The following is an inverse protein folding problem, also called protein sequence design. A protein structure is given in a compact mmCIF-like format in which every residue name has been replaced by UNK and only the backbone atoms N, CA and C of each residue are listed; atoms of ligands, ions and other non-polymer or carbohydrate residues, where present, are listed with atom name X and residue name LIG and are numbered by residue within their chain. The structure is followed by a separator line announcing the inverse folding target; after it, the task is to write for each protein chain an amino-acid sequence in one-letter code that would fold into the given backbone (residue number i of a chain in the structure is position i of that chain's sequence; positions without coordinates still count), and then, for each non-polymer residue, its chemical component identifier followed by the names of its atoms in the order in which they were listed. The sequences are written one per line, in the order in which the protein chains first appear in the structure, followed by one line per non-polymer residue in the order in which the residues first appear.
data_IF_659723482170
#
_entry.id   IF_659723482170
#
_cell.length_a   1.000
_cell.length_b   1.000
_cell.length_c   1.000
_cell.angle_alpha   90.00
_cell.angle_beta   90.00
_cell.angle_gamma   90.00
#
_symmetry.space_group_name_H-M   'P 1'
#
loop_
_entity.id
_entity.type
_entity.pdbx_description
1 polymer ?
#
# COMPACT_ATOMS: atom_id res chain seq x y z
N UNK A 1 20.02 24.88 -3.32
CA UNK A 1 18.61 24.59 -4.03
C UNK A 1 17.77 23.44 -2.63
N UNK A 2 16.45 23.59 -2.24
CA UNK A 2 15.82 22.62 -1.21
C UNK A 2 15.58 21.72 -2.33
N UNK A 3 16.41 20.58 -1.84
CA UNK A 3 15.89 19.31 -2.54
C UNK A 3 14.63 18.92 -2.64
N UNK A 4 13.29 18.28 -3.28
CA UNK A 4 11.93 17.91 -3.23
C UNK A 4 12.19 17.12 -2.60
N UNK A 5 11.22 16.25 -1.87
CA UNK A 5 11.16 15.81 -0.74
C UNK A 5 10.51 14.47 -1.08
N UNK A 6 10.90 13.70 -0.89
CA UNK A 6 10.60 12.29 -1.91
C UNK A 6 9.00 11.86 -0.74
N UNK A 7 8.08 11.26 -1.25
CA UNK A 7 7.19 10.30 -0.70
C UNK A 7 7.23 8.83 -1.05
N UNK A 8 7.99 7.69 -0.42
CA UNK A 8 6.88 6.67 -1.33
C UNK A 8 5.99 5.94 -0.34
N UNK A 9 4.70 5.86 -1.31
CA UNK A 9 3.46 5.37 -0.74
C UNK A 9 3.90 3.66 -0.94
N UNK A 10 3.46 3.02 0.30
CA UNK A 10 3.40 1.22 0.27
C UNK A 10 2.07 0.70 0.08
N UNK A 11 1.57 -0.23 -0.13
CA UNK A 11 0.46 -0.66 0.04
C UNK A 11 0.66 -2.16 -0.64
N UNK A 12 -0.71 -2.77 0.08
CA UNK A 12 -0.38 -4.10 -0.13
C UNK A 12 -1.50 -4.99 -1.50
N UNK A 13 -2.78 -3.87 -1.84
CA UNK A 13 -3.13 -4.39 -3.19
C UNK A 13 -3.08 -3.37 -3.88
N UNK A 14 -3.36 -3.36 -5.58
CA UNK A 14 -3.44 -2.59 -6.17
C UNK A 14 -4.68 -3.27 -7.29
N UNK A 15 -5.14 -2.19 -8.20
CA UNK A 15 -5.98 -2.28 -9.32
C UNK A 15 -5.54 -2.98 -10.42
N UNK A 16 -6.40 -4.11 -10.84
CA UNK A 16 -7.73 -4.01 -10.86
C UNK A 16 -8.73 -4.82 -9.40
N UNK A 17 -7.94 -4.96 -8.17
CA UNK A 17 -8.34 -5.12 -7.15
C UNK A 17 -8.91 -4.62 -6.40
N UNK A 18 -10.34 -4.01 -6.60
CA UNK A 18 -11.23 -3.51 -6.17
C UNK A 18 -11.64 -2.78 -4.58
N UNK A 19 -10.38 -2.93 -4.35
CA UNK A 19 -10.66 -2.49 -2.66
C UNK A 19 -10.02 -1.07 -1.75
N UNK A 20 -10.41 -0.57 -0.83
CA UNK A 20 -10.28 0.58 -0.25
C UNK A 20 -8.33 0.50 -0.09
N UNK A 21 -7.70 -0.52 0.03
CA UNK A 21 -6.24 -0.49 0.48
C UNK A 21 -5.58 -0.47 -1.18
N UNK A 22 -6.34 -0.99 -2.25
CA UNK A 22 -5.90 -0.62 -3.81
C UNK A 22 -6.27 0.90 -4.23
N UNK A 23 -7.22 1.38 -3.53
CA UNK A 23 -7.68 3.06 -4.44
C UNK A 23 -7.29 4.00 -3.85
N UNK A 24 -7.38 3.92 -2.48
CA UNK A 24 -7.19 5.34 -1.98
C UNK A 24 -5.27 5.55 -1.41
N UNK A 25 -4.33 4.61 -1.70
CA UNK A 25 -3.15 4.79 -1.43
C UNK A 25 -3.14 5.49 -3.14
N UNK A 26 -3.55 5.15 -4.30
CA UNK A 26 -3.58 5.26 -5.51
C UNK A 26 -3.91 7.13 -5.64
N UNK A 27 -4.91 7.43 -4.95
CA UNK A 27 -5.91 9.01 -5.12
C UNK A 27 -4.35 9.67 -4.20
N UNK A 28 -4.04 8.97 -2.87
CA UNK A 28 -3.04 9.41 -1.89
C UNK A 28 -1.78 9.83 -2.88
N UNK A 29 -1.57 9.25 -3.67
CA UNK A 29 -0.07 9.02 -4.85
C UNK A 29 -0.54 10.45 -5.61
N UNK A 30 -1.42 10.49 -6.26
CA UNK A 30 -1.45 11.41 -7.27
C UNK A 30 -2.18 12.68 -6.53
N UNK A 31 -2.84 13.12 -5.40
CA UNK A 31 -3.12 14.29 -4.66
C UNK A 31 -1.46 14.92 -3.90
N UNK A 32 -0.52 13.57 -3.47
CA UNK A 32 0.51 14.20 -3.44
C UNK A 32 1.35 14.50 -4.27
N UNK A 33 1.20 14.33 -5.47
CA UNK A 33 2.20 14.58 -6.60
C UNK A 33 1.32 16.04 -7.37
N UNK A 34 0.51 16.20 -7.07
CA UNK A 34 -0.35 17.14 -7.74
C UNK A 34 -0.03 19.10 -8.29
N UNK A 35 0.70 19.00 -7.04
CA UNK A 35 1.69 20.30 -7.09
C UNK A 35 3.03 20.53 -7.59
N UNK A 36 3.39 19.18 -8.12
CA UNK A 36 4.47 19.04 -8.49
C UNK A 36 5.78 19.52 -7.40
N UNK A 37 5.63 19.67 -6.17
CA UNK A 37 6.42 19.89 -5.02
C UNK A 37 7.33 19.19 -4.52
N UNK A 38 6.64 17.73 -4.90
CA UNK A 38 7.16 16.58 -4.32
C UNK A 38 7.27 15.46 -5.22
N UNK A 39 8.34 14.92 -5.22
CA UNK A 39 8.57 13.60 -5.96
C UNK A 39 7.71 12.20 -5.23
N UNK A 40 6.66 11.64 -5.87
CA UNK A 40 6.09 10.78 -5.22
C UNK A 40 6.04 9.52 -6.47
N UNK A 41 6.48 8.26 -5.40
CA UNK A 41 6.48 6.86 -5.88
C UNK A 41 5.58 6.22 -5.21
N UNK A 42 4.25 5.63 -5.50
CA UNK A 42 3.41 4.67 -5.50
C UNK A 42 4.07 3.10 -5.77
N UNK A 43 4.14 2.26 -4.12
CA UNK A 43 4.64 1.16 -4.43
C UNK A 43 3.91 -0.28 -4.04
N UNK A 44 3.82 -0.85 -5.29
CA UNK A 44 2.25 -1.72 -5.41
C UNK A 44 2.74 -2.97 -5.41
N UNK A 45 2.07 -4.09 -5.54
CA UNK A 45 2.31 -5.70 -5.21
C UNK A 45 2.15 -6.17 -6.96
N UNK A 46 3.15 -6.81 -7.51
CA UNK A 46 3.29 -7.59 -8.47
C UNK A 46 2.80 -9.32 -8.09
N UNK A 47 1.74 -9.75 -8.44
CA UNK A 47 0.85 -11.06 -8.45
C UNK A 47 1.57 -11.72 -9.85
N UNK A 48 2.00 -13.11 -9.54
CA UNK A 48 1.71 -14.27 -10.31
C UNK A 48 0.11 -14.74 -11.16
N UNK A 49 0.90 -15.08 -12.71
CA UNK A 49 -0.28 -14.82 -13.68
C UNK A 49 -1.68 -15.94 -12.38
N UNK A 50 -1.34 -17.30 -11.84
CA UNK A 50 -2.35 -17.43 -11.04
C UNK A 50 -3.05 -16.90 -10.13
N UNK A 51 -2.15 -16.23 -9.56
CA UNK A 51 -2.86 -15.08 -8.43
C UNK A 51 -3.67 -14.62 -8.78
N UNK A 52 -3.27 -13.59 -10.35
CA UNK A 52 -3.56 -12.40 -10.56
C UNK A 52 -5.51 -13.52 -10.78
N UNK A 53 -5.25 -14.65 -11.74
CA UNK A 53 -7.12 -15.07 -11.67
C UNK A 53 -7.47 -14.93 -10.67
N UNK A 54 -7.07 -15.46 -9.61
CA UNK A 54 -7.81 -15.75 -8.25
C UNK A 54 -8.40 -14.48 -7.87
N UNK A 55 -7.78 -13.15 -8.06
CA UNK A 55 -8.02 -12.19 -7.45
C UNK A 55 -7.88 -10.65 -8.25
N UNK A 56 -8.28 -10.84 -9.71
CA UNK A 56 -8.87 -9.64 -10.38
C UNK A 56 -9.98 -10.15 -10.90
N UNK A 57 -10.79 -9.05 -10.95
CA UNK A 57 -12.32 -9.54 -11.80
C UNK A 57 -12.29 -9.61 -13.24
N UNK A 58 -13.16 -10.18 -13.68
CA UNK A 58 -13.63 -9.75 -15.33
C UNK A 58 -12.67 -10.93 -15.63
N UNK A 59 -11.90 -11.81 -15.40
CA UNK A 59 -10.65 -12.66 -16.41
C UNK A 59 -9.51 -11.56 -16.65
N UNK A 60 -9.36 -10.39 -15.91
CA UNK A 60 -8.27 -9.49 -16.20
C UNK A 60 -6.96 -9.86 -15.72
N UNK A 61 -5.94 -9.79 -16.55
CA UNK A 61 -4.79 -10.57 -16.30
C UNK A 61 -3.59 -9.80 -16.87
N UNK A 62 -2.32 -9.44 -16.39
CA UNK A 62 -1.28 -8.48 -16.70
C UNK A 62 -0.01 -9.49 -17.11
N UNK A 63 0.57 -9.62 -18.35
CA UNK A 63 1.54 -10.29 -18.66
C UNK A 63 3.23 -9.52 -18.43
N UNK A 64 3.10 -8.47 -17.75
CA UNK A 64 3.58 -7.76 -17.64
C UNK A 64 3.40 -6.35 -16.63
N UNK A 65 4.44 -6.05 -15.34
CA UNK A 65 3.95 -5.16 -14.66
C UNK A 65 3.76 -3.23 -15.31
N UNK A 66 4.36 -3.39 -16.46
CA UNK A 66 4.13 -1.77 -17.24
C UNK A 66 2.89 -2.10 -17.82
N UNK A 67 1.86 -3.69 -17.93
CA UNK A 67 0.55 -3.18 -18.74
C UNK A 67 -0.02 -2.88 -17.53
N UNK A 68 0.18 -3.81 -16.52
CA UNK A 68 -0.55 -3.29 -15.22
C UNK A 68 -0.50 -1.84 -14.76
N UNK A 69 0.31 -1.35 -14.87
CA UNK A 69 0.97 0.24 -14.88
C UNK A 69 0.04 0.96 -15.60
N UNK A 70 0.35 1.01 -17.31
CA UNK A 70 -1.24 1.40 -17.46
C UNK A 70 -2.50 1.37 -17.79
N UNK A 71 -2.79 0.14 -17.32
CA UNK A 71 -4.27 0.00 -16.56
C UNK A 71 -4.45 0.91 -15.74
N UNK A 72 -3.87 1.12 -14.38
CA UNK A 72 -3.97 1.90 -13.04
C UNK A 72 -3.92 3.32 -13.70
N UNK A 73 -2.76 3.75 -14.62
CA UNK A 73 -2.51 4.87 -14.76
C UNK A 73 -3.94 5.74 -15.53
N UNK A 74 -4.70 4.90 -16.83
CA UNK A 74 -5.65 5.25 -17.45
C UNK A 74 -7.46 5.30 -16.44
N UNK A 75 -7.13 4.41 -15.39
CA UNK A 75 -7.79 4.15 -14.42
C UNK A 75 -8.06 5.46 -13.48
N UNK A 76 -6.82 6.07 -13.18
CA UNK A 76 -6.87 6.78 -12.44
C UNK A 76 -6.90 8.62 -12.93
N UNK A 77 -6.33 8.63 -14.28
CA UNK A 77 -6.73 9.72 -15.51
C UNK A 77 -8.04 10.27 -15.70
N UNK A 78 -9.03 9.17 -15.86
CA UNK A 78 -10.59 8.92 -15.48
C UNK A 78 -11.31 9.65 -14.57
N UNK A 79 -10.25 9.37 -13.58
CA UNK A 79 -11.17 10.08 -11.83
C UNK A 79 -10.52 11.10 -11.51
N UNK A 80 -9.29 12.16 -12.00
CA UNK A 80 -9.23 13.36 -11.43
C UNK A 80 -9.28 14.27 -12.93
N UNK A 81 -9.36 15.61 -11.92
CA UNK A 81 -9.30 17.23 -12.92
C UNK A 81 -7.58 17.16 -13.65
N UNK A 82 -6.92 16.54 -13.17
CA UNK A 82 -5.30 17.00 -13.11
C UNK A 82 -4.35 15.58 -13.58
N UNK A 83 -3.61 16.09 -14.15
CA UNK A 83 -2.67 15.15 -14.62
C UNK A 83 -2.03 14.15 -13.66
N UNK A 84 -2.27 12.98 -12.99
CA UNK A 84 -1.49 12.45 -11.67
C UNK A 84 0.37 12.81 -12.06
N UNK A 85 0.97 12.98 -11.57
CA UNK A 85 2.66 12.82 -12.00
C UNK A 85 3.21 12.36 -10.71
N UNK A 86 3.19 11.08 -10.39
CA UNK A 86 3.95 10.09 -9.88
C UNK A 86 4.52 9.28 -10.47
N UNK A 87 5.41 8.43 -10.12
CA UNK A 87 5.95 7.20 -10.35
C UNK A 87 5.65 5.71 -9.50
N UNK A 88 5.26 4.61 -10.23
CA UNK A 88 5.05 3.49 -9.72
C UNK A 88 5.89 2.29 -9.72
N UNK A 89 6.34 1.74 -8.78
CA UNK A 89 7.15 0.79 -8.72
C UNK A 89 6.85 -0.64 -8.08
N UNK A 90 6.71 -1.99 -8.80
CA UNK A 90 6.47 -2.72 -8.21
C UNK A 90 7.08 -3.91 -7.20
N UNK A 91 6.59 -4.74 -6.31
CA UNK A 91 7.10 -5.56 -5.68
C UNK A 91 6.22 -6.95 -5.18
N UNK A 92 7.38 -7.90 -5.18
CA UNK A 92 6.92 -9.37 -5.78
C UNK A 92 5.65 -9.45 -4.63
N UNK A 93 4.92 -10.24 -4.45
CA UNK A 93 3.45 -10.46 -4.53
C UNK A 93 2.75 -11.43 -4.27
N UNK A 94 2.32 -12.36 -2.94
CA UNK A 94 1.55 -13.28 -3.38
C UNK A 94 0.06 -13.35 -2.48
N UNK A 95 -0.64 -13.91 -3.10
CA UNK A 95 -2.34 -14.18 -2.89
C UNK A 95 -1.95 -15.07 -1.74
N UNK A 96 -2.48 -15.11 -0.60
CA UNK A 96 -3.00 -16.08 0.42
C UNK A 96 -4.98 -16.61 0.22
N UNK A 97 -4.96 -17.78 0.09
CA UNK A 97 -6.00 -18.32 -0.06
C UNK A 97 -6.34 -18.13 1.33
N UNK A 98 -5.89 -19.15 2.56
CA UNK A 98 -6.34 -18.65 3.42
C UNK A 98 -6.70 -17.84 4.47
N UNK A 99 -5.84 -16.62 4.01
CA UNK A 99 -5.96 -14.97 4.78
C UNK A 99 -6.77 -14.24 3.80
N UNK A 100 -7.04 -14.75 2.41
CA UNK A 100 -7.94 -13.99 1.61
C UNK A 100 -7.35 -12.45 1.17
N UNK A 101 -5.78 -12.32 1.80
CA UNK A 101 -5.38 -11.56 1.76
C UNK A 101 -3.68 -11.32 0.47
N UNK A 102 -3.45 -10.33 -0.14
CA UNK A 102 -2.02 -10.18 -0.88
C UNK A 102 -0.87 -9.85 0.14
N UNK A 103 0.02 -10.81 0.38
CA UNK A 103 1.23 -10.90 1.00
C UNK A 103 2.38 -10.38 0.24
N UNK A 104 3.22 -9.44 0.86
CA UNK A 104 4.34 -9.29 0.39
C UNK A 104 4.99 -10.41 0.70
N UNK A 105 6.17 -10.75 -0.83
CA UNK A 105 7.38 -11.49 -0.75
C UNK A 105 8.57 -10.90 -0.31
N UNK A 106 9.39 -11.25 0.35
CA UNK A 106 10.67 -10.35 0.48
C UNK A 106 10.63 -9.08 1.58
N UNK A 107 11.83 -8.35 1.10
CA UNK A 107 11.85 -7.10 1.54
C UNK A 107 11.41 -5.56 1.03
N UNK A 108 10.27 -5.56 0.84
CA UNK A 108 9.55 -4.29 -0.42
C UNK A 108 10.60 -3.23 -0.37
N UNK A 109 10.89 -3.22 1.02
CA UNK A 109 11.75 -1.64 0.72
C UNK A 109 12.47 -1.16 0.49
N UNK A 110 13.28 -2.06 0.18
CA UNK A 110 14.81 -2.35 -1.30
C UNK A 110 14.14 -1.76 -3.19
N UNK A 111 12.64 -1.90 -2.89
CA UNK A 111 11.99 -1.26 -4.04
C UNK A 111 12.51 0.42 -4.06
N UNK A 112 12.69 0.77 -3.06
CA UNK A 112 13.32 2.66 -3.17
C UNK A 112 15.14 2.96 -2.71
N UNK A 113 15.92 2.80 -3.00
CA UNK A 113 17.43 3.24 -3.12
C UNK A 113 17.58 3.75 -1.72
N UNK A 114 18.25 3.91 -1.03
CA UNK A 114 18.52 4.74 0.14
C UNK A 114 18.75 6.17 0.12
N UNK A 115 19.19 6.66 -1.25
CA UNK A 115 19.12 8.33 -1.25
C UNK A 115 17.94 8.64 -2.01
N UNK A 116 17.01 7.49 -1.96
CA UNK A 116 15.41 8.42 -2.23
C UNK A 116 14.65 7.93 -0.62
N UNK A 117 14.76 7.06 -0.16
CA UNK A 117 14.48 6.91 1.25
C UNK A 117 14.34 7.87 2.47
N UNK A 118 13.47 9.33 1.92
CA UNK A 118 13.06 10.09 3.08
C UNK A 118 11.81 10.11 3.48
N UNK A 119 10.56 9.74 2.71
CA UNK A 119 9.12 9.50 3.44
C UNK A 119 8.75 8.12 3.33
N UNK A 120 8.21 7.51 3.98
CA UNK A 120 7.58 6.67 3.77
C UNK A 120 5.92 6.76 4.35
N UNK A 121 5.17 6.19 3.25
CA UNK A 121 3.56 6.17 3.74
C UNK A 121 3.46 4.59 3.60
N UNK A 122 2.52 4.09 4.65
CA UNK A 122 2.53 2.91 4.76
C UNK A 122 0.72 2.93 5.25
N UNK A 123 0.58 2.09 3.87
CA UNK A 123 -0.97 2.09 3.83
C UNK A 123 -1.56 0.60 4.56
N UNK A 124 -2.40 0.50 5.61
CA UNK A 124 -2.31 -0.58 6.46
C UNK A 124 -0.74 -1.12 6.66
N UNK A 125 -0.14 -0.22 7.89
CA UNK A 125 1.11 -0.58 7.67
C UNK A 125 1.17 -2.14 9.05
N UNK A 126 0.10 -2.54 9.52
CA UNK A 126 -0.44 -3.93 10.12
C UNK A 126 -0.19 -5.02 9.01
N UNK A 127 -0.67 -4.23 8.05
CA UNK A 127 -0.72 -5.67 6.70
C UNK A 127 0.56 -5.90 6.27
N UNK A 128 1.40 -4.66 5.84
CA UNK A 128 2.35 -4.47 5.05
C UNK A 128 3.44 -4.86 6.40
N UNK A 129 3.38 -5.15 7.36
CA UNK A 129 4.51 -5.77 8.44
C UNK A 129 4.26 -7.19 9.31
N UNK A 130 3.11 -8.15 8.68
CA UNK A 130 2.62 -9.32 9.56
C UNK A 130 4.03 -10.26 9.26
N UNK A 131 4.51 -10.51 8.21
CA UNK A 131 5.79 -11.28 7.55
C UNK A 131 7.20 -10.52 7.89
N UNK A 132 7.01 -9.32 8.36
CA UNK A 132 8.01 -8.25 8.05
C UNK A 132 9.53 -8.77 8.72
N UNK A 133 10.75 -9.30 7.99
CA UNK A 133 11.62 -10.08 8.75
C UNK A 133 12.83 -9.20 8.63
N UNK A 134 12.91 -7.76 8.24
CA UNK A 134 13.90 -7.16 7.69
C UNK A 134 14.25 -5.97 8.45
N UNK A 135 15.69 -5.34 8.30
CA UNK A 135 15.83 -4.03 8.64
C UNK A 135 14.25 -2.92 8.75
N UNK A 136 14.08 -2.71 10.18
CA UNK A 136 13.33 -1.66 10.73
C UNK A 136 13.31 -0.28 10.10
N UNK A 137 11.83 -0.08 9.37
CA UNK A 137 11.39 1.68 8.38
C UNK A 137 11.67 2.48 8.97
N UNK A 138 12.49 2.71 10.29
CA UNK A 138 12.26 3.57 10.82
C UNK A 138 13.78 3.99 10.67
N UNK A 139 14.98 3.01 10.11
CA UNK A 139 16.47 2.98 9.81
C UNK A 139 16.34 3.36 8.59
N UNK A 140 15.94 2.74 7.59
CA UNK A 140 15.85 3.05 6.42
C UNK A 140 15.01 4.20 6.01
N UNK A 141 13.70 4.62 6.68
CA UNK A 141 13.50 6.30 5.94
C UNK A 141 13.38 6.98 7.24
N UNK A 142 14.31 8.85 6.84
CA UNK A 142 14.07 9.36 7.96
C UNK A 142 12.72 9.72 8.63
N UNK A 143 11.22 9.57 8.07
CA UNK A 143 10.32 9.58 8.24
C UNK A 143 9.31 8.45 7.70
N UNK A 144 8.91 7.31 8.79
CA UNK A 144 7.84 6.77 8.62
C UNK A 144 6.22 7.51 8.74
N UNK A 145 5.32 6.97 8.22
CA UNK A 145 3.60 7.49 8.69
C UNK A 145 3.07 6.37 8.40
N UNK A 146 2.34 5.78 9.23
CA UNK A 146 1.37 4.69 9.19
C UNK A 146 0.11 5.27 8.58
N UNK A 147 -1.20 5.44 7.53
CA UNK A 147 -2.61 5.15 7.31
C UNK A 147 -2.96 3.93 7.41
N UNK A 148 -4.40 4.15 8.39
CA UNK A 148 -5.07 2.78 8.56
C UNK A 148 -6.20 3.04 7.64
N UNK A 149 -6.72 2.64 6.55
CA UNK A 149 -7.69 2.68 5.80
C UNK A 149 -8.80 1.83 6.77
N UNK A 150 -8.56 0.70 7.33
CA UNK A 150 -9.75 -0.46 7.83
C UNK A 150 -10.30 0.24 9.15
N UNK A 151 -11.32 0.37 8.67
CA UNK A 151 -12.59 0.68 10.29
C UNK A 151 -12.73 -1.46 11.13
N UNK A 152 -11.66 -1.51 11.01
CA UNK A 152 -11.85 -3.31 11.46
C UNK A 152 -13.13 -3.28 12.71
N UNK A 153 -13.83 -1.98 13.37
CA UNK A 153 -14.95 -2.02 14.08
C UNK A 153 -16.26 -1.99 13.24
N UNK A 154 -16.18 -2.47 11.85
CA UNK A 154 -17.10 -2.02 11.16
C UNK A 154 -17.42 -3.29 10.57
N UNK A 155 -16.67 -4.49 10.60
CA UNK A 155 -16.23 -5.34 10.12
C UNK A 155 -16.75 -6.34 11.04
N UNK A 156 -16.17 -6.14 12.60
CA UNK A 156 -16.31 -6.92 13.51
C UNK A 156 -17.43 -7.09 14.34
N UNK A 157 -18.33 -5.59 14.04
CA UNK A 157 -20.07 -5.12 14.46
C UNK A 157 -20.62 -6.24 13.23
N UNK A 158 -20.74 -7.10 12.41
CA UNK A 158 -21.19 -8.11 11.72
C UNK A 158 -20.96 -10.05 12.32
N UNK A 159 -19.94 -9.81 12.93
CA UNK A 159 -19.78 -11.12 13.76
C UNK A 159 -19.96 -11.92 15.32
N UNK A 160 -20.57 -12.56 15.51
CA UNK A 160 -21.31 -13.03 17.04
C UNK A 160 -20.75 -12.90 18.14
N UNK A 161 -19.23 -12.68 17.97
CA UNK A 161 -18.23 -12.51 19.19
C UNK A 161 -17.07 -11.38 19.10
N UNK A 162 -18.13 -10.27 18.07
CA UNK A 162 -17.13 -9.16 17.61
C UNK A 162 -16.15 -8.15 18.88
N UNK A 163 -16.78 -8.03 19.88
CA UNK A 163 -16.46 -6.49 20.44
C UNK A 163 -14.55 -7.26 21.20
N UNK A 164 -14.76 -8.38 21.44
CA UNK A 164 -13.35 -8.49 22.10
C UNK A 164 -12.15 -8.88 20.95
N UNK A 165 -12.58 -9.19 19.53
CA UNK A 165 -11.98 -9.35 18.43
C UNK A 165 -11.45 -8.29 17.69
N UNK A 166 -12.63 -7.13 17.75
CA UNK A 166 -12.15 -5.92 17.54
C UNK A 166 -11.78 -5.57 18.72
N UNK A 167 -11.35 -5.55 19.90
CA UNK A 167 -10.16 -4.90 20.64
C UNK A 167 -8.57 -5.49 20.27
N UNK A 168 -8.50 -6.84 20.19
CA UNK A 168 -7.60 -7.20 19.80
C UNK A 168 -7.18 -6.87 18.45
N UNK A 169 -7.82 -6.82 17.84
CA UNK A 169 -6.86 -6.63 16.12
C UNK A 169 -7.10 -4.78 16.00
N UNK A 170 -8.01 -4.13 17.23
CA UNK A 170 -7.74 -2.78 17.08
C UNK A 170 -5.98 -2.69 17.92
N UNK A 171 -5.93 -3.38 18.83
CA UNK A 171 -4.62 -3.19 19.72
C UNK A 171 -3.51 -3.53 18.98
N UNK A 172 -3.59 -5.11 18.65
CA UNK A 172 -2.31 -5.02 17.36
C UNK A 172 -2.06 -4.32 16.16
N UNK A 173 -3.07 -3.64 15.67
CA UNK A 173 -2.75 -2.85 14.63
C UNK A 173 -2.58 -1.56 15.43
N UNK A 174 -2.51 -0.91 16.20
CA UNK A 174 -2.35 0.21 16.93
C UNK A 174 -0.98 -0.29 17.35
N UNK A 175 -0.44 -1.43 17.70
CA UNK A 175 1.04 -1.86 17.98
C UNK A 175 1.73 -1.83 17.09
N UNK A 176 1.59 -2.70 16.58
CA UNK A 176 2.07 -3.00 14.88
C UNK A 176 2.49 -1.66 14.34
N UNK A 177 1.62 -0.68 13.97
CA UNK A 177 1.89 0.77 13.58
C UNK A 177 3.10 1.37 14.15
N UNK A 178 2.93 1.59 15.52
CA UNK A 178 3.59 2.13 16.53
C UNK A 178 5.23 1.48 16.62
N UNK A 179 5.51 0.00 16.35
CA UNK A 179 6.31 -0.55 16.17
C UNK A 179 6.96 0.39 14.77
N UNK A 180 6.37 0.31 13.56
CA UNK A 180 6.51 0.69 12.64
C UNK A 180 6.75 2.05 12.05
N UNK A 181 5.69 3.11 12.31
CA UNK A 181 5.82 4.24 12.13
C UNK A 181 6.56 4.97 13.34
N UNK A 182 6.92 6.39 12.21
CA UNK A 182 6.51 7.36 13.45
C UNK A 182 5.52 8.26 13.82
N UNK A 183 4.37 8.26 13.16
CA UNK A 183 3.12 8.84 13.18
C UNK A 183 1.96 8.06 12.82
N UNK A 184 0.91 7.76 13.29
CA UNK A 184 -0.09 7.00 12.70
C UNK A 184 -1.30 8.02 12.56
N UNK A 185 -2.05 7.54 11.31
CA UNK A 185 -3.30 8.97 11.03
C UNK A 185 -4.50 7.80 10.38
N UNK A 186 -6.34 7.88 10.63
CA UNK A 186 -7.13 7.40 10.42
C UNK A 186 -8.14 8.56 9.80
#
# INVERSE_FOLDING_TARGET
MSTRRHFSVFTTASLPWMTGTSINPLFHAAYLAKDGSRDVTLVIPWLSIKDQELVYPNKIVFDSPLEQEGYVRCWIEGRVDFRPSFSIKFYPAKFSIEMRSILPVGDIRECIPDEMADIAVLEEPEHLNWYHHGRRWKNKFRRVIGVIHTNYLAYVRREKNGQVLACCLRYMNTWVSRIYCHKVTS
#
